data_IF_434223007457
#
_entry.id   IF_434223007457
#
_cell.length_a   1.000
_cell.length_b   1.000
_cell.length_c   1.000
_cell.angle_alpha   90.00
_cell.angle_beta   90.00
_cell.angle_gamma   90.00
#
_symmetry.space_group_name_H-M   'P 1'
#
loop_
_entity.id
_entity.type
_entity.pdbx_description
1 polymer ?
#
# COMPACT_ATOMS: atom_id res chain seq x y z
N UNK A 1 -47.83 32.34 -18.35
CA UNK A 1 -47.09 32.14 -18.47
C UNK A 1 -46.80 32.05 -16.92
N UNK A 2 -46.66 30.17 -16.33
CA UNK A 2 -46.34 30.32 -14.89
C UNK A 2 -45.17 29.97 -15.30
N UNK A 3 -44.55 30.46 -13.79
CA UNK A 3 -42.90 30.59 -13.76
C UNK A 3 -43.09 28.74 -12.56
N UNK A 4 -42.63 27.99 -12.85
CA UNK A 4 -42.27 27.09 -12.13
C UNK A 4 -41.37 27.14 -11.60
N UNK A 5 -41.10 27.71 -10.21
CA UNK A 5 -39.54 27.90 -9.39
C UNK A 5 -39.88 26.27 -8.75
N UNK A 6 -38.89 26.03 -8.87
CA UNK A 6 -37.97 24.35 -8.39
C UNK A 6 -37.57 24.86 -7.36
N UNK A 7 -38.60 24.34 -6.35
CA UNK A 7 -38.16 24.62 -5.00
C UNK A 7 -36.78 23.28 -4.25
N UNK A 8 -35.79 23.17 -4.61
CA UNK A 8 -34.61 22.50 -4.43
C UNK A 8 -34.73 22.32 -2.35
N UNK A 9 -34.98 20.87 -2.10
CA UNK A 9 -35.28 21.59 -0.32
C UNK A 9 -34.09 21.09 0.40
N UNK A 10 -34.21 21.84 1.65
CA UNK A 10 -32.93 21.70 2.48
C UNK A 10 -31.91 20.20 2.75
N UNK A 11 -32.72 18.80 2.34
CA UNK A 11 -32.22 18.32 2.67
C UNK A 11 -30.87 17.49 1.57
N UNK A 12 -30.90 18.51 0.31
CA UNK A 12 -29.82 18.08 -1.01
C UNK A 12 -29.15 18.59 -0.88
N UNK A 13 -29.34 19.76 0.39
CA UNK A 13 -27.93 20.83 0.80
C UNK A 13 -27.49 20.00 2.16
N UNK A 14 -28.19 18.92 2.48
CA UNK A 14 -27.57 18.15 3.51
C UNK A 14 -26.50 17.15 3.32
N UNK A 15 -26.82 16.57 2.41
CA UNK A 15 -26.07 15.28 1.67
C UNK A 15 -24.85 15.31 0.91
N UNK A 16 -24.19 16.56 0.61
CA UNK A 16 -23.07 16.74 0.13
C UNK A 16 -21.89 17.23 1.45
N UNK A 17 -22.52 17.20 2.71
CA UNK A 17 -21.83 17.97 4.19
C UNK A 17 -21.28 16.86 4.79
N UNK A 18 -22.05 15.39 4.56
CA UNK A 18 -21.49 14.02 4.97
C UNK A 18 -20.56 13.13 4.39
N UNK A 19 -19.98 13.55 3.74
CA UNK A 19 -18.71 12.46 3.43
C UNK A 19 -17.74 12.03 3.96
N UNK A 20 -17.73 11.49 5.21
CA UNK A 20 -16.53 11.73 6.14
C UNK A 20 -15.63 11.50 5.14
N UNK A 21 -14.30 12.31 5.56
CA UNK A 21 -13.38 12.70 5.12
C UNK A 21 -12.73 11.33 4.97
N UNK A 22 -12.50 10.78 3.46
CA UNK A 22 -11.99 9.08 3.71
C UNK A 22 -10.64 8.88 4.23
N UNK A 23 -10.67 8.76 5.42
CA UNK A 23 -8.80 8.68 5.77
C UNK A 23 -8.34 7.84 4.92
N UNK A 24 -7.58 8.44 4.89
CA UNK A 24 -6.22 7.92 3.77
C UNK A 24 -5.47 7.15 4.59
N UNK A 25 -5.80 5.83 4.56
CA UNK A 25 -5.25 4.75 5.14
C UNK A 25 -3.69 4.60 4.79
N UNK A 26 -2.58 4.09 5.36
CA UNK A 26 -1.60 4.02 4.85
C UNK A 26 -1.49 2.15 5.69
N UNK A 27 -1.50 1.73 4.63
CA UNK A 27 -1.16 -0.28 4.15
C UNK A 27 0.25 -0.36 4.28
N UNK A 28 0.31 -0.89 5.00
CA UNK A 28 2.16 -1.68 4.70
C UNK A 28 1.86 -3.39 4.58
N UNK A 29 2.56 -3.90 3.32
CA UNK A 29 2.18 -5.14 3.07
C UNK A 29 3.42 -5.87 2.93
N UNK A 30 3.46 -7.31 3.54
CA UNK A 30 4.55 -7.92 3.59
C UNK A 30 3.89 -9.14 2.89
N UNK A 31 5.56 -9.08 2.24
CA UNK A 31 5.37 -10.48 1.20
C UNK A 31 6.29 -11.08 0.61
N UNK A 32 6.33 -11.84 -0.57
CA UNK A 32 7.65 -12.36 -1.20
C UNK A 32 8.39 -11.14 -1.73
N UNK A 33 9.32 -11.36 -1.70
CA UNK A 33 10.68 -11.22 -2.58
C UNK A 33 11.34 -11.82 -3.68
N UNK A 34 10.47 -13.13 -4.49
CA UNK A 34 10.94 -13.99 -4.45
C UNK A 34 10.20 -14.30 -5.88
N UNK A 35 10.72 -14.50 -7.24
CA UNK A 35 9.77 -14.53 -8.71
C UNK A 35 9.60 -16.62 -8.71
N UNK A 36 9.86 -16.92 -7.61
CA UNK A 36 9.68 -18.29 -7.74
C UNK A 36 8.62 -18.18 -6.76
N UNK A 37 7.20 -18.19 -7.13
CA UNK A 37 6.20 -18.09 -6.26
C UNK A 37 5.02 -18.84 -7.57
N UNK A 38 4.12 -19.19 -6.73
CA UNK A 38 2.73 -20.03 -7.44
C UNK A 38 1.95 -18.73 -8.13
N UNK A 39 1.47 -18.89 -9.42
CA UNK A 39 0.99 -17.63 -10.07
C UNK A 39 -0.17 -16.96 -9.56
N UNK A 40 -0.79 -18.37 -8.84
CA UNK A 40 -2.45 -17.58 -8.11
C UNK A 40 -1.78 -16.60 -6.90
N UNK A 41 -0.68 -16.33 -6.13
CA UNK A 41 -0.83 -15.26 -5.35
C UNK A 41 0.03 -14.24 -5.79
N UNK A 42 0.74 -14.33 -7.26
CA UNK A 42 0.61 -13.01 -7.98
C UNK A 42 -0.39 -12.83 -8.47
N UNK A 43 -1.69 -13.48 -8.75
CA UNK A 43 -3.29 -12.58 -8.95
C UNK A 43 -3.90 -11.70 -7.83
N UNK A 44 -3.44 -12.83 -6.69
CA UNK A 44 -3.57 -11.98 -5.55
C UNK A 44 -3.29 -10.74 -4.81
N UNK A 45 -1.82 -10.46 -5.00
CA UNK A 45 -0.82 -9.14 -4.84
C UNK A 45 -1.74 -8.25 -5.57
N UNK A 46 -1.52 -8.38 -6.72
CA UNK A 46 -2.57 -7.82 -7.83
C UNK A 46 -3.85 -6.98 -7.55
N UNK A 47 -4.70 -7.86 -7.39
CA UNK A 47 -6.05 -7.60 -6.85
C UNK A 47 -5.87 -6.60 -5.81
N UNK A 48 -4.90 -7.30 -4.57
CA UNK A 48 -5.08 -6.18 -3.42
C UNK A 48 -4.23 -5.21 -3.46
N UNK A 49 -3.15 -4.83 -4.42
CA UNK A 49 -2.49 -3.50 -5.00
C UNK A 49 -3.20 -2.68 -5.68
N UNK A 50 -4.45 -3.19 -6.69
CA UNK A 50 -5.55 -2.63 -7.05
C UNK A 50 -6.07 -2.11 -6.59
N UNK A 51 -6.65 -2.88 -5.50
CA UNK A 51 -7.96 -2.30 -4.30
C UNK A 51 -7.28 -1.11 -3.61
N UNK A 52 -6.05 -1.24 -3.26
CA UNK A 52 -5.50 -0.49 -2.31
C UNK A 52 -5.59 1.16 -2.91
N UNK A 53 -5.15 1.14 -4.23
CA UNK A 53 -5.67 1.99 -5.22
C UNK A 53 -6.54 2.80 -5.27
N UNK A 54 -7.71 1.90 -5.60
CA UNK A 54 -8.97 2.38 -5.55
C UNK A 54 -9.35 3.18 -4.88
N UNK A 55 -9.57 2.79 -2.94
CA UNK A 55 -9.42 3.11 -2.01
C UNK A 55 -9.38 4.80 -1.56
N UNK A 56 -8.30 4.64 -2.15
CA UNK A 56 -7.49 5.79 -2.37
C UNK A 56 -6.24 5.75 -1.43
N UNK A 57 -6.30 4.78 -0.69
CA UNK A 57 -5.07 4.63 0.98
C UNK A 57 -4.06 4.47 -0.50
N UNK A 58 -2.60 4.35 0.15
CA UNK A 58 -1.51 4.30 0.86
C UNK A 58 -1.02 3.15 0.62
N UNK A 59 0.31 2.30 -0.02
CA UNK A 59 0.35 1.27 0.02
C UNK A 59 2.32 1.57 0.40
N UNK A 60 2.69 0.86 2.07
CA UNK A 60 3.69 1.13 2.61
C UNK A 60 4.31 -0.10 2.20
N UNK A 61 5.58 -0.78 1.55
CA UNK A 61 6.09 -1.86 1.49
C UNK A 61 7.75 -1.85 1.20
N UNK A 62 8.59 -3.31 1.27
CA UNK A 62 9.84 -3.13 1.17
C UNK A 62 10.77 -2.40 0.35
N UNK A 63 10.12 -2.00 -0.70
CA UNK A 63 10.81 -1.42 -1.75
C UNK A 63 11.39 -2.02 -3.06
N UNK A 64 11.16 -3.53 -2.85
CA UNK A 64 11.90 -4.20 -4.57
C UNK A 64 10.77 -4.12 -5.39
N UNK A 65 11.90 -4.41 -6.20
CA UNK A 65 10.87 -4.80 -7.86
C UNK A 65 11.20 -5.98 -8.06
N UNK A 66 10.56 -6.94 -7.61
CA UNK A 66 10.97 -8.23 -7.50
C UNK A 66 10.07 -9.14 -6.81
N UNK A 67 9.14 -10.18 -7.03
CA UNK A 67 7.93 -11.24 -6.77
C UNK A 67 6.53 -10.73 -6.78
N UNK A 68 6.55 -10.81 -5.13
CA UNK A 68 4.82 -10.03 -4.97
C UNK A 68 5.20 -8.99 -4.58
N UNK A 69 6.38 -8.26 -4.00
CA UNK A 69 6.41 -6.92 -4.02
C UNK A 69 6.12 -6.21 -5.22
N UNK A 70 7.28 -6.25 -5.87
CA UNK A 70 6.47 -5.50 -7.31
C UNK A 70 5.12 -5.69 -7.53
N UNK A 71 4.63 -6.78 -7.49
CA UNK A 71 3.12 -6.93 -8.10
C UNK A 71 2.37 -5.93 -7.78
N UNK A 72 2.12 -6.21 -6.57
CA UNK A 72 1.76 -5.38 -5.40
C UNK A 72 1.74 -3.79 -5.34
N UNK A 73 2.71 -3.16 -5.83
CA UNK A 73 3.25 -1.97 -5.72
C UNK A 73 2.74 -1.58 -7.50
N UNK A 74 3.05 -2.04 -8.55
CA UNK A 74 2.75 -1.90 -9.89
C UNK A 74 1.54 -1.79 -9.71
N UNK A 75 0.88 -2.82 -9.41
CA UNK A 75 -0.90 -2.50 -9.28
C UNK A 75 -1.50 -1.40 -8.46
N UNK A 76 -0.97 -0.86 -7.48
CA UNK A 76 -1.51 0.14 -6.82
C UNK A 76 -1.02 1.60 -7.54
N UNK A 77 0.01 1.77 -8.04
CA UNK A 77 0.33 2.63 -9.06
C UNK A 77 -0.35 2.76 -10.19
N UNK A 78 -0.65 1.35 -11.17
CA UNK A 78 -1.56 1.82 -12.29
C UNK A 78 -3.51 2.35 -11.91
N UNK A 79 -3.96 2.47 -10.84
CA UNK A 79 -4.71 2.37 -10.20
C UNK A 79 -4.72 4.02 -9.88
N UNK A 80 -3.51 4.87 -9.93
CA UNK A 80 -2.98 6.07 -9.35
C UNK A 80 -2.90 6.02 -7.48
N UNK A 81 -2.84 5.09 -7.19
CA UNK A 81 -2.54 5.18 -5.74
C UNK A 81 -1.10 5.54 -5.58
N UNK A 82 -0.65 5.92 -4.32
CA UNK A 82 0.57 6.24 -3.86
C UNK A 82 1.37 5.01 -3.23
N UNK A 83 2.56 5.33 -3.21
CA UNK A 83 3.49 3.78 -2.67
C UNK A 83 4.96 4.36 -2.18
N UNK A 84 5.00 4.32 -1.31
CA UNK A 84 6.22 4.20 -0.30
C UNK A 84 7.23 2.86 -0.06
N UNK A 85 8.04 2.95 -0.61
CA UNK A 85 9.06 1.98 -0.64
C UNK A 85 10.35 2.28 0.63
N UNK A 86 10.54 1.11 1.33
CA UNK A 86 11.58 1.18 2.93
C UNK A 86 12.21 0.02 2.60
N UNK A 87 13.71 0.60 2.13
CA UNK A 87 14.81 -0.62 1.56
C UNK A 87 16.26 -0.36 2.51
N UNK A 88 16.47 -1.60 2.96
CA UNK A 88 17.66 -1.36 3.63
C UNK A 88 18.86 -1.04 2.53
N UNK A 89 20.06 -0.44 3.02
CA UNK A 89 20.86 0.12 2.11
C UNK A 89 21.75 -1.41 1.21
N UNK A 90 21.88 -2.27 2.11
CA UNK A 90 22.45 -3.40 1.47
C UNK A 90 21.60 -4.51 0.85
N UNK A 91 20.01 -4.22 0.48
CA UNK A 91 19.10 -5.01 -0.26
C UNK A 91 19.46 -3.95 -1.83
N UNK A 92 19.31 -2.13 -1.27
CA UNK A 92 19.24 -1.20 -2.06
C UNK A 92 20.65 -1.28 -3.12
N UNK A 93 21.70 -1.63 -2.80
CA UNK A 93 23.14 -1.97 -3.24
C UNK A 93 22.98 -3.04 -4.73
N UNK A 94 22.37 -4.18 -3.92
CA UNK A 94 21.94 -5.23 -5.19
C UNK A 94 21.27 -4.95 -6.04
N UNK A 95 21.31 -3.69 -6.53
CA UNK A 95 20.01 -3.42 -7.70
C UNK A 95 18.76 -3.55 -7.98
N UNK A 96 18.13 -3.75 -6.74
CA UNK A 96 16.49 -4.29 -7.14
C UNK A 96 15.83 -3.41 -6.56
N UNK A 97 16.17 -2.24 -6.20
CA UNK A 97 15.20 -1.06 -5.55
C UNK A 97 14.05 -0.61 -6.63
N UNK A 98 13.15 -0.55 -6.48
CA UNK A 98 11.45 0.01 -7.37
C UNK A 98 11.38 1.33 -7.65
N UNK A 99 11.35 1.29 -8.94
CA UNK A 99 11.18 2.57 -9.92
C UNK A 99 10.04 3.26 -9.62
N UNK A 100 9.56 4.35 -10.08
CA UNK A 100 8.17 5.43 -9.45
C UNK A 100 7.53 5.02 -8.72
N UNK A 101 7.98 5.35 -8.07
CA UNK A 101 7.55 5.15 -6.08
C UNK A 101 7.03 7.02 -5.74
N UNK A 102 5.80 6.76 -5.07
CA UNK A 102 6.12 8.38 -4.33
C UNK A 102 7.19 8.57 -3.71
N UNK A 103 7.83 7.76 -3.15
CA UNK A 103 8.79 8.02 -2.08
C UNK A 103 9.50 6.41 -1.99
N UNK A 104 11.34 6.26 -2.06
CA UNK A 104 11.84 5.82 -1.51
C UNK A 104 12.84 6.40 -0.50
N UNK A 105 12.54 5.31 1.15
CA UNK A 105 13.16 5.31 2.07
C UNK A 105 14.30 4.58 2.09
N UNK A 106 15.68 4.93 2.24
CA UNK A 106 17.00 4.15 2.47
C UNK A 106 17.17 3.83 3.66
N UNK A 107 16.92 2.48 4.38
CA UNK A 107 17.11 2.27 5.61
C UNK A 107 17.89 1.92 5.96
N UNK A 108 19.36 2.92 6.77
CA UNK A 108 20.66 2.15 7.30
C UNK A 108 20.72 0.17 7.48
N UNK A 109 19.96 -0.42 8.23
CA UNK A 109 19.52 -1.53 8.04
C UNK A 109 18.63 -2.48 8.39
N UNK A 110 18.60 -3.71 8.51
CA UNK A 110 16.74 -4.28 8.68
C UNK A 110 16.27 -4.29 9.56
N UNK A 111 17.08 -3.62 10.96
CA UNK A 111 16.35 -3.03 12.29
C UNK A 111 15.63 -1.79 11.63
N UNK A 112 16.08 -0.89 11.59
CA UNK A 112 15.72 0.27 11.31
C UNK A 112 14.42 0.53 10.45
N UNK A 113 14.55 -0.29 9.17
CA UNK A 113 13.48 -0.94 8.17
C UNK A 113 12.38 -1.31 8.82
N UNK A 114 12.13 -2.34 9.58
CA UNK A 114 11.10 -2.77 10.40
C UNK A 114 10.50 -1.66 11.16
N UNK A 115 11.18 -1.05 11.90
CA UNK A 115 10.70 0.34 12.37
C UNK A 115 10.03 0.90 11.80
N UNK A 116 10.42 1.45 10.59
CA UNK A 116 9.97 2.74 9.86
C UNK A 116 9.12 2.12 8.87
N UNK A 117 9.09 0.46 8.61
CA UNK A 117 7.51 0.03 7.86
C UNK A 117 6.33 0.12 9.45
N UNK A 118 6.51 -0.35 10.28
CA UNK A 118 5.59 0.08 11.51
C UNK A 118 5.46 1.71 11.51
N UNK A 119 6.23 2.53 11.99
CA UNK A 119 5.96 3.77 12.00
C UNK A 119 4.99 4.49 11.23
N UNK A 120 4.78 3.88 9.35
CA UNK A 120 4.29 4.39 8.73
C UNK A 120 3.60 4.12 7.93
N UNK A 121 2.57 2.91 9.12
CA UNK A 121 1.26 2.56 8.44
C UNK A 121 0.93 2.66 9.58
N UNK A 122 -0.75 2.55 9.16
CA UNK A 122 -2.01 2.31 10.23
C UNK A 122 -2.43 0.83 10.12
N UNK A 123 -1.94 -0.20 9.19
CA UNK A 123 -2.84 -1.20 9.30
C UNK A 123 -1.62 -2.20 8.37
N UNK A 124 -2.01 -3.53 8.35
CA UNK A 124 -0.50 -4.48 8.00
C UNK A 124 -1.25 -5.43 7.47
N UNK A 125 -1.01 -5.76 6.43
CA UNK A 125 -1.14 -7.72 5.50
C UNK A 125 -0.11 -8.05 5.27
N UNK A 126 -0.09 -9.59 5.29
CA UNK A 126 0.81 -10.18 5.68
C UNK A 126 0.41 -11.22 3.86
N UNK A 127 0.87 -11.33 2.61
CA UNK A 127 1.02 -11.93 1.68
C UNK A 127 1.99 -13.29 1.79
N UNK A 128 1.83 -14.54 1.18
CA UNK A 128 2.82 -15.66 1.11
C UNK A 128 3.99 -14.83 0.77
N UNK A 129 4.87 -15.54 1.71
CA UNK A 129 7.06 -15.35 1.47
C UNK A 129 7.26 -16.33 3.03
N UNK A 130 8.49 -15.58 2.55
CA UNK A 130 9.77 -16.69 3.49
C UNK A 130 9.70 -16.18 4.85
N UNK A 131 10.92 -16.56 5.12
CA UNK A 131 10.99 -16.65 6.74
C UNK A 131 10.95 -14.61 7.03
N UNK A 132 11.62 -13.60 6.34
CA UNK A 132 11.51 -12.15 6.41
C UNK A 132 9.95 -11.83 6.40
N UNK A 133 8.94 -12.38 5.49
CA UNK A 133 7.59 -12.13 5.97
C UNK A 133 6.49 -12.53 6.87
N UNK A 134 7.21 -13.60 7.60
CA UNK A 134 6.95 -14.14 8.82
C UNK A 134 7.27 -13.09 9.85
N UNK A 135 8.41 -13.22 10.18
CA UNK A 135 9.23 -12.11 11.11
C UNK A 135 8.93 -11.15 11.08
N UNK A 136 8.74 -10.27 10.21
CA UNK A 136 7.54 -9.07 9.86
C UNK A 136 6.27 -9.02 10.59
N UNK A 137 6.28 -10.01 10.35
CA UNK A 137 4.26 -10.19 10.98
C UNK A 137 3.98 -10.50 12.33
N UNK A 138 4.97 -11.55 12.56
CA UNK A 138 5.13 -11.17 13.67
C UNK A 138 5.27 -10.51 14.74
N UNK A 139 6.10 -9.82 14.52
CA UNK A 139 6.96 -8.46 15.08
C UNK A 139 5.83 -7.80 15.51
N UNK A 140 5.11 -7.25 14.42
CA UNK A 140 4.08 -6.49 14.53
C UNK A 140 3.01 -6.88 15.63
N UNK A 141 2.89 -8.48 15.51
CA UNK A 141 1.54 -8.98 15.97
C UNK A 141 1.67 -8.73 17.93
N UNK A 142 3.21 -8.79 18.11
CA UNK A 142 4.24 -8.77 19.33
C UNK A 142 4.18 -7.76 19.89
N UNK A 143 4.23 -6.51 19.06
CA UNK A 143 4.59 -5.08 19.73
C UNK A 143 3.03 -4.40 20.09
#
# INVERSE_FOLDING_TARGET
>A
MENEVGTEGPLSLMQDKIVPNKLKMRVAVFCASANEVEPCYFREAGRLGKRIGELGWQLIYGGTNIGLMREVADATIRQGGEVTGIIPECIRDRGVAAGGLKQLIVAPDMKERKHLLREHADAFIALPGGWGTLEEITEVITL
#
